data_IF_798944441569
#
_entry.id   IF_798944441569
#
_cell.length_a   1.000
_cell.length_b   1.000
_cell.length_c   1.000
_cell.angle_alpha   90.00
_cell.angle_beta   90.00
_cell.angle_gamma   90.00
#
_symmetry.space_group_name_H-M   'P 1'
#
loop_
_entity.id
_entity.type
_entity.pdbx_description
1 polymer ?
#
# COMPACT_ATOMS: atom_id res chain seq x y z
N UNK A 1 -24.68 4.70 4.26
CA UNK A 1 -23.23 4.64 3.04
C UNK A 1 -23.42 6.38 3.19
N UNK A 2 -24.11 7.38 3.06
CA UNK A 2 -23.75 9.01 2.58
C UNK A 2 -23.00 9.97 3.59
N UNK A 3 -23.05 9.46 4.80
CA UNK A 3 -22.63 10.08 5.54
C UNK A 3 -21.25 9.18 6.28
N UNK A 4 -20.96 8.22 5.99
CA UNK A 4 -19.34 7.87 6.05
C UNK A 4 -18.61 8.09 4.83
N UNK A 5 -18.75 8.58 3.86
CA UNK A 5 -18.83 9.05 2.44
C UNK A 5 -18.21 10.36 2.32
N UNK A 6 -19.21 10.79 3.02
CA UNK A 6 -18.79 12.35 3.46
C UNK A 6 -17.76 12.83 4.64
N UNK A 7 -17.72 12.05 5.97
CA UNK A 7 -16.78 12.02 6.47
C UNK A 7 -15.39 11.35 6.02
N UNK A 8 -15.25 10.76 5.35
CA UNK A 8 -13.84 10.24 4.45
C UNK A 8 -13.20 11.48 3.62
N UNK A 9 -14.17 12.00 3.04
CA UNK A 9 -13.97 13.56 2.01
C UNK A 9 -13.87 14.69 2.97
N UNK A 10 -13.98 14.80 4.12
CA UNK A 10 -14.21 16.10 5.12
C UNK A 10 -12.76 16.07 5.94
N UNK A 11 -12.08 14.75 5.68
CA UNK A 11 -11.05 14.53 6.56
C UNK A 11 -9.70 14.84 5.07
N UNK A 12 -9.10 16.12 5.26
CA UNK A 12 -7.82 16.25 4.33
C UNK A 12 -6.75 15.02 4.14
N UNK A 13 -6.38 14.50 5.31
CA UNK A 13 -5.93 12.99 5.57
C UNK A 13 -6.00 12.21 4.43
N UNK A 14 -7.42 11.91 4.68
CA UNK A 14 -8.50 10.04 3.74
C UNK A 14 -8.16 11.03 2.39
N UNK A 15 -9.07 12.26 2.34
CA UNK A 15 -9.08 12.61 1.00
C UNK A 15 -7.19 12.46 0.26
N UNK A 16 -6.00 12.52 0.48
CA UNK A 16 -4.80 12.67 0.11
C UNK A 16 -4.43 11.06 -0.17
N UNK A 17 -4.60 10.37 1.30
CA UNK A 17 -4.72 8.95 0.97
C UNK A 17 -5.46 8.26 -0.47
N UNK A 18 -6.68 9.12 -0.09
CA UNK A 18 -7.74 8.16 -1.31
C UNK A 18 -7.35 8.28 -2.70
N UNK A 19 -6.84 9.76 -2.98
CA UNK A 19 -6.21 10.12 -4.21
C UNK A 19 -5.04 9.45 -5.02
N UNK A 20 -4.16 9.23 -3.37
CA UNK A 20 -2.93 8.20 -3.38
C UNK A 20 -3.12 6.54 -4.09
N UNK A 21 -4.14 6.13 -3.36
CA UNK A 21 -4.59 4.92 -3.56
C UNK A 21 -4.89 4.89 -5.30
N UNK A 22 -5.54 6.30 -5.91
CA UNK A 22 -6.03 6.13 -7.17
C UNK A 22 -5.10 6.18 -7.61
N UNK A 23 -4.04 6.68 -7.90
CA UNK A 23 -2.85 6.56 -8.38
C UNK A 23 -2.54 5.61 -8.34
N UNK A 24 -2.56 4.17 -7.67
CA UNK A 24 -1.98 2.92 -7.82
C UNK A 24 -2.78 2.31 -8.23
N UNK A 25 -3.76 2.92 -8.83
CA UNK A 25 -4.90 1.93 -9.18
C UNK A 25 -4.53 0.72 -10.58
N UNK A 26 -4.17 1.93 -11.23
CA UNK A 26 -3.95 1.26 -12.91
C UNK A 26 -2.55 0.67 -12.83
N UNK A 27 -1.50 0.27 -12.12
CA UNK A 27 -0.25 -0.55 -12.00
C UNK A 27 -1.26 -1.75 -11.05
N UNK A 28 -2.03 -1.70 -10.88
CA UNK A 28 -2.66 -3.03 -9.67
C UNK A 28 -3.54 -3.73 -10.60
N UNK A 29 -3.97 -3.20 -11.41
CA UNK A 29 -5.37 -3.45 -12.43
C UNK A 29 -4.29 -4.43 -13.75
N UNK A 30 -3.18 -4.04 -13.77
CA UNK A 30 -2.66 -4.83 -14.62
C UNK A 30 -2.29 -6.08 -13.88
N UNK A 31 -1.43 -5.86 -12.86
CA UNK A 31 -1.00 -7.28 -11.63
C UNK A 31 -2.60 -8.52 -11.56
N UNK A 32 -3.51 -7.85 -11.29
CA UNK A 32 -4.69 -7.90 -10.61
C UNK A 32 -4.87 -8.73 -12.23
N UNK A 33 -4.98 -8.45 -13.08
CA UNK A 33 -5.30 -8.94 -14.61
C UNK A 33 -4.91 -10.27 -14.83
N UNK A 34 -3.11 -10.39 -14.78
CA UNK A 34 -2.63 -11.36 -14.67
C UNK A 34 -3.07 -12.11 -14.16
N UNK A 35 -3.12 -11.72 -12.42
CA UNK A 35 -3.42 -12.99 -11.33
C UNK A 35 -4.68 -13.76 -11.67
N UNK A 36 -5.46 -13.08 -12.07
CA UNK A 36 -6.62 -13.44 -12.63
C UNK A 36 -6.86 -14.40 -13.51
N UNK A 37 -5.66 -14.15 -14.98
CA UNK A 37 -5.44 -14.95 -15.84
C UNK A 37 -5.21 -16.54 -15.62
N UNK A 38 -4.31 -16.20 -14.45
CA UNK A 38 -3.27 -17.26 -13.49
C UNK A 38 -4.74 -18.36 -12.87
N UNK A 39 -5.40 -17.83 -12.18
CA UNK A 39 -6.18 -18.33 -11.57
C UNK A 39 -7.24 -18.58 -12.29
N UNK A 40 -7.94 -18.38 -13.36
CA UNK A 40 -8.85 -19.14 -14.55
C UNK A 40 -7.82 -19.98 -15.20
N UNK A 41 -6.71 -20.40 -15.79
CA UNK A 41 -6.42 -21.03 -16.71
C UNK A 41 -5.62 -22.49 -15.39
N UNK A 42 -5.42 -22.16 -14.19
CA UNK A 42 -5.00 -22.86 -13.11
C UNK A 42 -6.67 -24.08 -12.55
N UNK A 43 -7.87 -23.07 -12.68
CA UNK A 43 -8.71 -23.74 -12.35
C UNK A 43 -9.28 -24.76 -13.51
N UNK A 44 -8.89 -24.07 -14.85
CA UNK A 44 -9.69 -24.92 -15.90
C UNK A 44 -8.63 -26.31 -15.62
N UNK A 45 -7.50 -26.16 -15.62
CA UNK A 45 -6.02 -26.93 -15.52
C UNK A 45 -6.67 -28.26 -14.12
N UNK A 46 -7.43 -27.60 -13.41
CA UNK A 46 -7.67 -28.57 -12.15
C UNK A 46 -8.90 -29.67 -12.64
N UNK A 47 -10.03 -28.73 -13.08
CA UNK A 47 -11.28 -29.17 -13.26
C UNK A 47 -10.62 -29.97 -14.57
N UNK A 48 -10.16 -30.12 -15.80
CA UNK A 48 -9.85 -31.02 -16.52
C UNK A 48 -8.95 -32.22 -15.89
N UNK A 49 -8.08 -32.16 -15.22
CA UNK A 49 -7.19 -33.10 -14.59
C UNK A 49 -8.11 -33.94 -13.86
N UNK A 50 -8.76 -33.38 -12.80
CA UNK A 50 -10.35 -34.10 -11.69
C UNK A 50 -11.21 -34.61 -12.22
N UNK A 51 -11.85 -34.31 -13.16
CA UNK A 51 -12.92 -34.43 -13.72
C UNK A 51 -13.10 -36.29 -13.63
N UNK A 52 -12.42 -37.16 -13.80
CA UNK A 52 -12.61 -38.30 -13.78
C UNK A 52 -12.49 -39.33 -12.79
N UNK A 53 -12.16 -37.49 -11.62
CA UNK A 53 -11.56 -38.37 -9.97
C UNK A 53 -12.61 -38.25 -9.23
N UNK A 54 -12.77 -39.39 -8.26
CA UNK A 54 -14.37 -39.54 -7.06
C UNK A 54 -13.42 -37.98 -6.76
N UNK A 55 -12.84 -37.16 -6.74
CA UNK A 55 -12.22 -35.55 -6.40
C UNK A 55 -13.76 -34.91 -7.26
N UNK A 56 -13.39 -34.88 -8.42
CA UNK A 56 -14.31 -34.13 -9.26
C UNK A 56 -15.59 -33.82 -9.31
N UNK A 57 -16.27 -35.46 -8.38
CA UNK A 57 -17.66 -35.68 -8.31
C UNK A 57 -18.08 -35.00 -6.66
N UNK A 58 -17.42 -34.58 -6.34
CA UNK A 58 -17.21 -34.40 -4.85
C UNK A 58 -16.74 -32.63 -4.22
N UNK A 59 -15.64 -32.16 -4.55
CA UNK A 59 -15.06 -30.94 -4.99
C UNK A 59 -14.96 -30.07 -6.13
N UNK A 60 -14.97 -30.36 -6.94
CA UNK A 60 -14.67 -30.09 -8.34
C UNK A 60 -15.93 -30.18 -9.87
N UNK A 61 -17.16 -29.86 -8.76
CA UNK A 61 -18.44 -30.69 -9.58
C UNK A 61 -18.85 -29.61 -10.91
N UNK A 62 -18.21 -28.38 -11.24
CA UNK A 62 -17.98 -27.83 -12.10
C UNK A 62 -17.07 -26.43 -12.07
N UNK A 63 -17.02 -25.73 -12.99
CA UNK A 63 -15.85 -24.92 -13.41
C UNK A 63 -15.64 -23.82 -12.57
N UNK A 64 -16.93 -23.28 -12.15
CA UNK A 64 -17.41 -22.17 -11.03
C UNK A 64 -17.06 -22.72 -9.70
N UNK A 65 -17.36 -23.56 -8.89
CA UNK A 65 -16.99 -24.31 -7.91
C UNK A 65 -15.81 -24.81 -7.84
N UNK A 66 -15.32 -24.98 -9.12
CA UNK A 66 -13.51 -25.29 -9.29
C UNK A 66 -12.92 -24.27 -8.88
N UNK A 67 -13.37 -22.77 -9.83
CA UNK A 67 -12.69 -21.57 -9.54
C UNK A 67 -12.34 -20.94 -7.91
N UNK A 68 -13.84 -21.32 -7.63
CA UNK A 68 -14.16 -20.63 -5.78
C UNK A 68 -13.15 -21.72 -4.96
N UNK A 69 -12.87 -23.04 -5.09
CA UNK A 69 -12.38 -23.80 -4.58
C UNK A 69 -10.45 -23.69 -4.49
N UNK A 70 -10.05 -23.22 -6.13
CA UNK A 70 -8.97 -22.69 -6.04
C UNK A 70 -8.55 -21.43 -5.75
N UNK A 71 -9.11 -20.43 -5.38
CA UNK A 71 -9.43 -18.94 -5.10
C UNK A 71 -9.12 -19.44 -3.68
N UNK A 72 -9.83 -20.08 -2.59
CA UNK A 72 -9.67 -20.15 -1.75
C UNK A 72 -8.30 -21.01 -1.02
N UNK A 73 -7.85 -21.50 -2.08
CA UNK A 73 -6.17 -22.10 -1.71
C UNK A 73 -5.81 -21.21 -2.16
N UNK A 74 -5.72 -20.27 -3.29
CA UNK A 74 -4.59 -19.14 -3.71
C UNK A 74 -4.53 -18.33 -2.32
N UNK A 75 -5.26 -18.17 -1.14
CA UNK A 75 -5.49 -17.57 0.05
C UNK A 75 -5.18 -18.74 1.50
N UNK A 76 -4.46 -20.00 0.97
CA UNK A 76 -4.14 -20.89 1.85
C UNK A 76 -5.22 -21.41 2.63
N UNK A 77 -6.56 -20.97 2.74
CA UNK A 77 -7.31 -20.84 3.57
C UNK A 77 -8.04 -22.45 3.56
N UNK A 78 -8.19 -22.83 2.61
CA UNK A 78 -8.97 -24.61 2.60
C UNK A 78 -7.65 -25.44 2.42
N UNK A 79 -6.11 -25.14 2.72
CA UNK A 79 -5.30 -26.07 2.56
C UNK A 79 -4.69 -26.76 4.42
N UNK A 80 -4.82 -28.03 4.65
CA UNK A 80 -4.65 -29.45 3.06
C UNK A 80 -6.45 -30.02 2.59
N UNK A 81 -7.33 -29.12 3.41
CA UNK A 81 -8.38 -29.85 3.24
C UNK A 81 -8.91 -30.23 1.75
N UNK A 82 -8.80 -29.67 1.09
CA UNK A 82 -9.20 -29.67 -0.19
C UNK A 82 -8.29 -30.29 -1.16
N UNK A 83 -7.37 -30.58 -1.00
CA UNK A 83 -6.75 -31.92 -2.00
C UNK A 83 -5.92 -33.08 -1.05
N UNK A 84 -7.04 -33.19 0.45
CA UNK A 84 -6.32 -34.65 1.08
C UNK A 84 -7.32 -35.84 0.35
N UNK A 85 -8.27 -35.45 0.15
CA UNK A 85 -9.04 -36.71 -0.78
C UNK A 85 -8.41 -36.73 -2.29
N UNK A 86 -7.68 -35.85 -2.48
CA UNK A 86 -6.58 -36.41 -3.82
C UNK A 86 -5.69 -36.89 -3.30
N UNK A 87 -4.60 -36.64 -2.52
CA UNK A 87 -3.71 -37.68 -1.94
C UNK A 87 -3.87 -38.95 -1.25
N UNK A 88 -5.34 -39.23 -0.93
CA UNK A 88 -5.62 -40.38 -0.82
C UNK A 88 -6.40 -41.46 -1.75
N UNK A 89 -6.23 -40.67 -2.57
CA UNK A 89 -6.39 -41.63 -4.40
C UNK A 89 -5.22 -42.10 -4.77
N UNK A 90 -4.17 -41.04 -5.07
CA UNK A 90 -3.11 -41.31 -5.69
C UNK A 90 -1.91 -40.41 -4.76
N UNK A 91 -0.58 -40.41 -4.73
CA UNK A 91 0.33 -39.29 -4.43
C UNK A 91 0.20 -38.54 -5.51
N UNK A 92 0.65 -38.62 -7.00
CA UNK A 92 0.90 -37.85 -7.80
C UNK A 92 -0.33 -36.70 -7.88
N UNK A 93 -1.72 -36.96 -7.65
CA UNK A 93 -2.40 -35.35 -7.76
C UNK A 93 -1.94 -34.48 -6.90
N UNK A 94 -1.10 -34.86 -5.68
CA UNK A 94 -0.61 -34.22 -4.56
C UNK A 94 0.18 -32.63 -5.14
N UNK A 95 0.82 -33.43 -6.74
CA UNK A 95 2.14 -33.10 -6.92
C UNK A 95 1.58 -30.88 -7.95
N UNK A 96 0.30 -31.25 -8.43
CA UNK A 96 -0.40 -30.28 -9.22
C UNK A 96 -1.03 -29.49 -7.51
N UNK A 97 -1.17 -29.90 -6.59
CA UNK A 97 -1.37 -28.84 -5.55
C UNK A 97 -0.10 -28.09 -5.15
N UNK A 98 1.03 -28.96 -4.92
CA UNK A 98 2.41 -28.25 -4.37
C UNK A 98 2.61 -27.23 -5.43
N UNK A 99 2.80 -27.52 -7.12
CA UNK A 99 2.84 -26.72 -8.07
C UNK A 99 2.27 -25.85 -7.69
N UNK A 100 1.09 -25.57 -7.48
CA UNK A 100 -0.12 -24.29 -7.54
C UNK A 100 0.30 -23.50 -6.73
N UNK A 101 0.58 -24.20 -5.26
CA UNK A 101 0.83 -23.31 -4.08
C UNK A 101 2.45 -23.06 -4.18
N UNK A 102 3.29 -23.53 -5.13
CA UNK A 102 4.47 -22.63 -5.26
C UNK A 102 4.74 -21.60 -6.06
N UNK A 103 3.45 -21.88 -6.91
CA UNK A 103 3.78 -20.77 -8.07
C UNK A 103 2.52 -19.66 -7.84
N UNK A 104 1.38 -20.01 -7.13
CA UNK A 104 0.40 -18.71 -6.96
C UNK A 104 0.50 -18.53 -6.01
N UNK A 105 0.91 -19.02 -3.69
CA UNK A 105 1.50 -18.42 -3.21
C UNK A 105 2.46 -18.05 -3.34
N UNK A 106 3.87 -18.55 -3.58
CA UNK A 106 5.08 -17.99 -3.12
C UNK A 106 5.42 -17.19 -4.37
N UNK A 107 5.29 -17.36 -5.58
CA UNK A 107 5.44 -16.25 -6.69
C UNK A 107 4.71 -15.38 -7.10
N UNK A 108 3.60 -15.46 -7.32
CA UNK A 108 2.36 -14.52 -7.59
C UNK A 108 2.31 -13.77 -6.32
N UNK A 109 1.64 -13.74 -5.40
CA UNK A 109 1.80 -12.90 -4.32
C UNK A 109 2.97 -12.25 -3.61
N UNK A 110 4.51 -12.75 -4.17
CA UNK A 110 5.60 -12.02 -3.87
C UNK A 110 5.74 -10.97 -5.23
N UNK A 111 5.09 -11.55 -6.07
CA UNK A 111 4.92 -10.36 -7.68
C UNK A 111 4.45 -9.35 -7.60
N UNK A 112 2.94 -9.71 -6.83
CA UNK A 112 1.91 -8.73 -6.28
C UNK A 112 2.21 -7.82 -5.18
N UNK A 113 3.19 -8.32 -4.01
CA UNK A 113 3.62 -7.44 -3.20
C UNK A 113 4.66 -6.60 -3.70
N UNK A 114 5.54 -6.77 -4.96
CA UNK A 114 6.24 -6.21 -5.25
C UNK A 114 6.01 -4.83 -6.01
N UNK A 115 5.13 -5.37 -6.87
CA UNK A 115 4.43 -3.84 -7.70
C UNK A 115 3.74 -3.31 -6.81
N UNK A 116 2.81 -3.55 -5.84
CA UNK A 116 2.39 -3.06 -4.71
C UNK A 116 3.43 -1.92 -3.94
N UNK A 117 4.68 -2.27 -3.80
CA UNK A 117 5.71 -1.85 -3.12
C UNK A 117 6.00 -0.67 -3.58
N UNK A 118 6.80 -1.41 -5.18
CA UNK A 118 7.20 -0.18 -6.20
C UNK A 118 6.31 1.41 -6.67
N UNK A 119 5.00 0.75 -6.95
CA UNK A 119 3.93 1.70 -7.18
C UNK A 119 3.79 2.92 -5.69
N UNK A 120 3.35 1.74 -4.63
CA UNK A 120 3.78 2.67 -3.33
C UNK A 120 4.52 3.81 -3.08
N UNK A 121 5.83 2.85 -3.30
CA UNK A 121 7.41 3.91 -2.81
C UNK A 121 7.29 5.23 -3.84
N UNK A 122 6.91 4.97 -5.35
CA UNK A 122 6.93 6.28 -6.10
C UNK A 122 6.04 7.22 -5.82
N UNK A 123 4.83 6.87 -5.38
CA UNK A 123 3.79 7.41 -4.33
C UNK A 123 4.06 8.24 -2.98
N UNK A 124 4.92 7.72 -2.58
CA UNK A 124 5.65 8.03 -1.29
C UNK A 124 6.34 9.04 -1.77
N UNK A 125 6.92 8.71 -2.44
CA UNK A 125 8.59 9.63 -3.48
C UNK A 125 8.13 10.86 -3.28
N UNK A 126 6.78 10.81 -4.71
CA UNK A 126 6.14 12.43 -4.88
C UNK A 126 5.81 13.04 -3.64
N UNK A 127 5.18 12.76 -2.40
CA UNK A 127 4.40 13.14 -1.23
C UNK A 127 6.15 13.86 -0.71
N UNK A 128 7.07 13.63 -0.46
CA UNK A 128 8.19 14.01 0.19
C UNK A 128 9.02 14.67 -0.35
N UNK A 129 8.85 15.23 -1.76
CA UNK A 129 8.94 16.10 -2.56
C UNK A 129 7.99 17.11 -2.20
N UNK A 130 7.07 16.96 -2.41
CA UNK A 130 6.00 18.17 -2.22
C UNK A 130 6.07 18.79 -1.09
N UNK A 131 6.31 18.27 0.03
CA UNK A 131 6.29 18.03 1.45
C UNK A 131 7.62 19.36 1.64
N UNK A 132 8.95 18.45 1.01
CA UNK A 132 10.23 19.45 1.07
C UNK A 132 9.85 20.88 -0.02
N UNK A 133 9.19 20.84 -0.81
CA UNK A 133 9.26 22.21 -1.74
C UNK A 133 8.19 22.97 -0.85
N UNK A 134 7.23 22.25 -0.33
CA UNK A 134 6.33 23.09 0.64
C UNK A 134 7.22 24.14 1.73
N UNK A 135 7.91 23.18 2.70
CA UNK A 135 8.97 23.92 3.60
C UNK A 135 10.36 24.73 3.04
N UNK A 136 10.86 24.30 2.11
CA UNK A 136 11.58 25.30 1.06
C UNK A 136 10.82 26.82 0.69
N UNK A 137 9.79 26.59 0.23
CA UNK A 137 8.97 27.85 -0.23
C UNK A 137 8.62 28.41 1.03
N UNK A 138 8.09 27.80 2.27
CA UNK A 138 7.76 28.57 3.60
C UNK A 138 8.99 29.42 4.32
N UNK A 139 9.92 28.70 4.07
CA UNK A 139 11.38 29.25 4.43
C UNK A 139 11.91 30.73 3.52
N UNK A 140 11.85 30.22 2.29
CA UNK A 140 11.88 31.31 1.28
C UNK A 140 11.24 32.66 1.80
N UNK A 141 9.72 32.13 1.30
CA UNK A 141 8.78 33.32 2.12
C UNK A 141 9.24 34.59 3.51
N UNK A 142 9.61 33.45 4.45
CA UNK A 142 9.84 34.13 5.59
C UNK A 142 11.53 34.70 5.61
N UNK A 143 12.28 34.20 4.69
CA UNK A 143 13.66 35.21 4.02
C UNK A 143 13.50 36.11 4.14
N UNK A 144 12.56 36.15 2.38
CA UNK A 144 12.21 37.71 1.70
C UNK A 144 11.55 38.39 2.84
N UNK A 145 10.59 37.95 4.02
CA UNK A 145 10.50 38.79 4.87
C UNK A 145 11.14 39.80 5.28
N UNK A 146 12.61 39.34 5.53
CA UNK A 146 13.64 39.89 6.56
C UNK A 146 14.32 40.33 6.18
N UNK A 147 14.65 39.90 4.80
CA UNK A 147 15.39 40.58 3.78
C UNK A 147 14.76 42.08 3.40
N UNK A 148 14.45 42.78 4.15
CA UNK A 148 14.13 44.74 3.75
C UNK A 148 14.57 45.10 2.29
N UNK A 149 15.43 44.62 2.25
CA UNK A 149 16.58 45.49 1.21
C UNK A 149 16.87 44.63 -0.38
N UNK A 150 15.89 43.65 -0.18
CA UNK A 150 16.14 42.57 -1.21
C UNK A 150 17.87 42.54 -1.67
N UNK A 151 18.77 41.93 -1.18
CA UNK A 151 19.92 41.90 -1.44
C UNK A 151 20.22 40.20 -1.43
N UNK A 152 19.24 39.26 -0.97
CA UNK A 152 19.30 37.96 -1.55
C UNK A 152 19.95 37.74 -0.04
N UNK A 153 20.61 38.35 0.95
CA UNK A 153 21.42 37.92 2.41
C UNK A 153 21.11 38.69 3.08
N UNK A 154 20.72 37.75 4.54
CA UNK A 154 20.55 38.71 5.71
C UNK A 154 22.07 39.66 6.02
N UNK A 155 21.26 40.34 6.65
CA UNK A 155 22.80 41.00 7.76
C UNK A 155 23.26 40.75 9.14
N UNK A 156 23.89 40.86 9.57
CA UNK A 156 24.60 40.22 10.89
C UNK A 156 23.77 40.70 11.72
N UNK A 157 23.06 41.75 12.00
CA UNK A 157 21.81 42.29 12.75
C UNK A 157 20.64 41.70 12.64
N UNK A 158 20.24 41.40 11.29
CA UNK A 158 19.07 40.49 10.71
C UNK A 158 19.10 39.51 11.05
N UNK A 159 20.39 38.79 10.68
CA UNK A 159 20.20 37.19 11.60
C UNK A 159 20.23 36.89 12.69
N UNK A 160 20.50 37.99 13.93
CA UNK A 160 21.07 38.05 14.94
C UNK A 160 19.75 37.91 15.36
N UNK A 161 18.43 39.25 15.04
CA UNK A 161 17.24 39.19 15.43
C UNK A 161 16.41 38.09 15.20
N UNK A 162 16.62 37.06 13.73
CA UNK A 162 15.62 36.41 13.29
C UNK A 162 15.97 34.83 14.34
N UNK A 163 17.84 34.40 14.98
CA UNK A 163 17.89 33.63 15.55
C UNK A 163 17.22 34.07 16.69
N UNK A 164 17.00 35.23 17.48
CA UNK A 164 16.67 35.51 19.07
C UNK A 164 15.44 35.03 19.03
N UNK A 165 14.52 35.60 17.91
CA UNK A 165 13.19 35.32 17.85
C UNK A 165 12.93 33.84 17.68
N UNK A 166 13.73 33.14 16.93
CA UNK A 166 13.58 31.52 16.61
C UNK A 166 13.67 31.05 18.25
N UNK A 167 14.69 31.17 19.04
CA UNK A 167 15.18 30.56 20.33
C UNK A 167 13.95 30.99 21.52
N UNK A 168 13.61 32.37 21.15
CA UNK A 168 12.37 32.84 22.27
C UNK A 168 11.20 31.88 21.65
N UNK A 169 10.50 31.53 20.50
CA UNK A 169 9.58 30.74 20.10
C UNK A 169 9.37 29.71 19.96
N UNK A 170 10.48 29.04 19.06
CA UNK A 170 11.00 27.14 19.19
C UNK A 170 12.05 26.61 20.20
N UNK A 171 12.78 27.46 20.54
CA UNK A 171 13.92 26.91 21.89
C UNK A 171 12.83 26.12 22.89
N UNK A 172 14.05 25.00 23.22
CA UNK A 172 12.95 23.89 24.34
C UNK A 172 12.80 24.24 25.62
N UNK A 173 13.43 25.49 26.05
CA UNK A 173 12.74 25.84 27.59
C UNK A 173 12.41 27.45 26.99
N UNK A 174 10.98 27.70 28.16
CA UNK A 174 10.91 29.33 28.16
C UNK A 174 10.51 28.67 30.08
N UNK A 175 11.38 29.21 31.19
CA UNK A 175 10.77 29.01 32.22
C UNK A 175 10.09 30.72 32.62
N UNK A 176 8.63 30.69 32.63
CA UNK A 176 8.47 31.98 32.77
C UNK A 176 8.78 33.02 34.19
N UNK A 177 9.27 33.52 33.67
CA UNK A 177 9.85 34.68 34.49
C UNK A 177 8.68 35.40 35.24
N UNK A 178 8.72 35.22 36.21
CA UNK A 178 7.47 35.54 37.08
C UNK A 178 8.08 36.95 37.81
N UNK A 179 6.82 38.16 37.24
CA UNK A 179 7.33 39.65 37.99
C UNK A 179 7.35 39.19 39.44
N UNK A 180 8.39 39.54 39.67
CA UNK A 180 8.06 39.80 41.33
C UNK A 180 7.46 41.81 41.38
N UNK A 181 6.17 41.16 41.93
CA UNK A 181 5.59 42.75 41.85
C UNK A 181 6.56 43.00 43.53
N UNK A 182 7.16 43.91 43.34
CA UNK A 182 6.95 44.77 44.71
C UNK A 182 6.23 46.26 45.12
#
# INVERSE_FOLDING_TARGET
>A
AGVYAKLLLYTMELRMCAITLAGLIGTYLNVLALSLLFLLFASWLAYVTFEDTPQGKTIFTSYGVTLYQMFVLFTTSNNPDVWVPAYKISRWYSLFFIVYVLLGVYFLTNLILAVIYDSFKEQFAKQLVQVDSIRKNILQKAFDLIDTNNRGYLDREQCISLLNELNKYRGPYQKPQGKILN
#
